data_IF_845129887234
#
_entry.id   IF_845129887234
#
_cell.length_a   1.000
_cell.length_b   1.000
_cell.length_c   1.000
_cell.angle_alpha   90.00
_cell.angle_beta   90.00
_cell.angle_gamma   90.00
#
_symmetry.space_group_name_H-M   'P 1'
#
loop_
_entity.id
_entity.type
_entity.pdbx_description
1 polymer ?
#
# COMPACT_ATOMS: atom_id res chain seq x y z
N UNK A 1 -21.71 22.29 -9.18
CA UNK A 1 -21.54 20.58 -8.87
C UNK A 1 -20.38 20.83 -7.49
N UNK A 2 -20.17 20.34 -6.60
CA UNK A 2 -19.02 20.83 -5.41
C UNK A 2 -17.96 19.33 -6.06
N UNK A 3 -17.06 19.88 -6.45
CA UNK A 3 -15.32 19.00 -6.47
C UNK A 3 -14.98 18.61 -5.08
N UNK A 4 -14.55 16.64 -5.55
CA UNK A 4 -13.90 16.32 -4.79
C UNK A 4 -12.77 16.47 -4.47
N UNK A 5 -12.03 16.53 -3.44
CA UNK A 5 -10.44 16.63 -2.83
C UNK A 5 -10.14 16.16 -3.32
N UNK A 6 -9.23 15.91 -4.54
CA UNK A 6 -8.15 15.03 -5.26
C UNK A 6 -7.31 14.67 -3.96
N UNK A 7 -7.14 13.37 -3.87
CA UNK A 7 -6.20 12.90 -2.57
C UNK A 7 -5.33 11.78 -3.76
N UNK A 8 -3.96 11.78 -3.66
CA UNK A 8 -2.96 11.13 -4.64
C UNK A 8 -2.45 12.39 -6.08
N UNK A 9 -1.76 12.92 -5.46
CA UNK A 9 -1.00 13.63 -6.62
C UNK A 9 0.47 13.96 -6.25
N UNK A 10 1.59 12.89 -5.96
CA UNK A 10 2.92 13.32 -6.26
C UNK A 10 3.31 13.46 -7.46
N UNK A 11 3.80 14.98 -8.09
CA UNK A 11 4.12 15.17 -9.35
C UNK A 11 5.81 15.03 -9.04
N UNK A 12 6.32 14.34 -9.87
CA UNK A 12 7.71 15.06 -10.65
C UNK A 12 9.03 14.96 -9.95
N UNK A 13 9.68 13.75 -10.75
CA UNK A 13 10.99 13.82 -10.47
C UNK A 13 11.54 13.43 -12.10
N UNK A 14 12.50 14.67 -12.48
CA UNK A 14 13.39 14.85 -13.62
C UNK A 14 14.47 14.01 -13.56
N UNK A 15 14.60 13.44 -15.07
CA UNK A 15 16.02 12.00 -15.07
C UNK A 15 17.71 13.18 -15.28
N UNK A 16 18.10 12.58 -14.13
CA UNK A 16 19.95 12.69 -14.44
C UNK A 16 20.03 11.39 -14.13
N UNK A 17 21.34 10.74 -14.44
CA UNK A 17 21.52 9.32 -14.49
C UNK A 17 23.18 9.64 -14.15
N UNK A 18 23.67 8.30 -13.34
CA UNK A 18 24.40 8.53 -12.29
C UNK A 18 25.07 6.79 -12.74
N UNK A 19 25.97 6.48 -13.33
CA UNK A 19 26.32 5.10 -13.52
C UNK A 19 27.55 4.67 -12.86
N UNK A 20 27.61 3.52 -11.96
CA UNK A 20 28.52 3.12 -11.40
C UNK A 20 28.57 1.05 -11.05
N UNK A 21 29.14 0.85 -11.66
CA UNK A 21 29.88 -0.60 -11.48
C UNK A 21 30.21 -1.18 -10.12
N UNK A 22 29.92 -2.60 -10.00
CA UNK A 22 30.11 -3.53 -9.10
C UNK A 22 31.80 -4.19 -8.51
N UNK A 23 31.90 -4.31 -7.08
CA UNK A 23 31.39 -5.80 -6.36
C UNK A 23 31.47 -5.73 -5.30
N UNK A 24 30.71 -7.01 -4.82
CA UNK A 24 30.94 -7.04 -3.45
C UNK A 24 29.40 -8.22 -2.72
N UNK A 25 29.00 -9.04 -3.33
CA UNK A 25 28.32 -10.26 -2.83
C UNK A 25 28.72 -11.27 -1.76
N UNK A 26 28.80 -10.69 -0.32
CA UNK A 26 28.95 -11.35 0.71
C UNK A 26 28.15 -10.48 2.56
N UNK A 27 27.60 -9.97 2.03
CA UNK A 27 27.04 -9.26 3.39
C UNK A 27 26.20 -7.95 3.50
N UNK A 28 25.54 -7.60 2.56
CA UNK A 28 24.59 -6.98 2.24
C UNK A 28 23.07 -7.68 1.59
N UNK A 29 21.92 -6.96 2.65
CA UNK A 29 20.67 -7.81 2.23
C UNK A 29 20.29 -7.21 0.87
N UNK A 30 19.87 -7.99 -0.01
CA UNK A 30 19.21 -7.38 -1.39
C UNK A 30 18.19 -6.31 -1.32
N UNK A 31 18.40 -5.92 -2.54
CA UNK A 31 17.19 -4.35 -2.50
C UNK A 31 16.22 -5.09 -2.32
N UNK A 32 15.46 -6.13 -2.78
CA UNK A 32 14.14 -6.81 -2.23
C UNK A 32 13.87 -6.92 -1.19
N UNK A 33 14.99 -7.61 -0.28
CA UNK A 33 14.20 -7.77 1.32
C UNK A 33 14.93 -6.83 1.92
N UNK A 34 15.41 -5.42 1.70
CA UNK A 34 15.31 -4.67 2.35
C UNK A 34 13.60 -3.65 2.22
N UNK A 35 13.13 -3.96 1.07
CA UNK A 35 11.83 -3.31 0.72
C UNK A 35 10.63 -3.98 1.09
N UNK A 36 11.06 -5.49 1.47
CA UNK A 36 10.04 -6.25 2.16
C UNK A 36 10.17 -6.06 3.89
N UNK A 37 10.96 -6.01 4.15
CA UNK A 37 11.52 -5.54 5.52
C UNK A 37 10.90 -4.21 5.94
N UNK A 38 11.36 -2.89 4.74
CA UNK A 38 10.51 -1.65 5.07
C UNK A 38 8.96 -1.67 5.30
N UNK A 39 8.20 -2.39 4.36
CA UNK A 39 7.07 -2.57 3.98
C UNK A 39 6.44 -3.32 5.49
N UNK A 40 6.97 -4.76 6.28
CA UNK A 40 6.41 -4.98 7.68
C UNK A 40 6.58 -4.00 8.09
N UNK A 41 7.81 -3.41 8.34
CA UNK A 41 7.91 -2.28 9.65
C UNK A 41 6.96 -1.25 9.23
N UNK A 42 6.64 -0.95 8.19
CA UNK A 42 5.72 0.24 7.75
C UNK A 42 4.11 0.14 8.47
N UNK A 43 3.99 -1.27 8.30
CA UNK A 43 2.98 -1.84 8.47
C UNK A 43 2.90 -2.33 10.17
N UNK A 44 3.48 -2.72 11.00
CA UNK A 44 3.70 -2.24 12.27
C UNK A 44 2.98 -1.35 12.65
N UNK A 45 3.87 0.20 11.99
CA UNK A 45 3.64 0.98 12.23
C UNK A 45 2.22 1.95 12.18
N UNK A 46 1.31 1.51 11.16
CA UNK A 46 0.35 1.70 10.76
C UNK A 46 -1.15 0.48 11.83
N UNK A 47 -0.64 -0.40 12.38
CA UNK A 47 -1.47 -1.29 13.29
C UNK A 47 -1.47 -0.94 14.55
N UNK A 48 -0.36 -0.50 15.49
CA UNK A 48 0.07 0.69 16.60
C UNK A 48 -1.09 1.73 16.12
N UNK A 49 -0.51 3.06 14.79
CA UNK A 49 -1.71 3.36 14.83
C UNK A 49 -3.45 3.39 14.93
N UNK A 50 -3.73 2.26 14.40
CA UNK A 50 -5.57 1.86 14.98
C UNK A 50 -5.49 1.07 15.89
N UNK A 51 -4.46 0.83 17.35
CA UNK A 51 -4.39 0.55 18.21
C UNK A 51 -5.14 0.75 19.28
N UNK A 52 -6.17 0.52 19.70
CA UNK A 52 -6.79 0.85 21.05
C UNK A 52 -7.96 1.50 20.38
N UNK A 53 -8.42 1.76 19.31
CA UNK A 53 -9.48 2.31 18.95
C UNK A 53 -10.99 1.64 18.65
N UNK A 54 -11.56 2.16 19.21
CA UNK A 54 -12.91 1.59 19.09
C UNK A 54 -14.00 1.55 17.68
N UNK A 55 -14.68 0.47 17.49
CA UNK A 55 -15.27 0.58 16.48
C UNK A 55 -16.27 2.00 16.14
N UNK A 56 -16.53 2.36 16.85
CA UNK A 56 -17.25 3.64 16.24
C UNK A 56 -16.12 5.03 16.06
N UNK A 57 -15.04 5.08 16.79
CA UNK A 57 -13.90 5.81 16.22
C UNK A 57 -13.37 5.46 14.71
N UNK A 58 -13.43 3.92 14.67
CA UNK A 58 -13.16 2.85 12.94
C UNK A 58 -13.90 3.68 12.58
N UNK A 59 -15.37 4.04 12.41
CA UNK A 59 -16.04 4.28 11.63
C UNK A 59 -16.75 6.07 11.33
N UNK A 60 -15.78 6.78 12.13
CA UNK A 60 -16.09 8.08 12.04
C UNK A 60 -15.01 8.58 10.76
N UNK A 61 -16.21 9.63 10.07
CA UNK A 61 -15.32 10.16 9.10
C UNK A 61 -14.43 11.16 9.42
N UNK A 62 -13.79 11.44 8.78
CA UNK A 62 -12.52 12.42 8.59
C UNK A 62 -11.86 13.23 7.53
N UNK A 63 -11.63 11.95 7.02
CA UNK A 63 -10.54 12.27 5.22
C UNK A 63 -11.60 12.49 4.53
N UNK A 64 -12.10 13.49 4.07
CA UNK A 64 -13.29 13.88 3.14
C UNK A 64 -14.51 12.98 3.31
N UNK A 65 -14.38 11.65 2.85
CA UNK A 65 -15.20 10.66 3.20
C UNK A 65 -15.14 9.13 3.72
N UNK A 66 -13.76 9.31 4.39
CA UNK A 66 -13.44 7.96 4.71
C UNK A 66 -13.28 8.23 6.36
N UNK A 67 -13.19 7.08 6.62
CA UNK A 67 -12.77 6.98 8.47
C UNK A 67 -11.68 6.21 8.25
N UNK A 68 -11.06 5.54 9.10
CA UNK A 68 -9.74 4.62 9.34
C UNK A 68 -10.45 3.14 8.45
N UNK A 69 -11.81 2.72 9.32
CA UNK A 69 -12.46 1.02 8.40
C UNK A 69 -12.37 1.72 6.86
N UNK A 70 -12.77 2.69 6.16
CA UNK A 70 -12.24 2.88 4.71
C UNK A 70 -10.89 2.86 4.30
N UNK A 71 -9.72 3.15 5.42
CA UNK A 71 -8.50 3.56 4.63
C UNK A 71 -8.07 1.74 5.16
N UNK A 72 -8.36 1.38 5.87
CA UNK A 72 -8.31 -0.11 5.91
C UNK A 72 -9.06 -1.24 5.11
N UNK A 73 -9.76 -0.85 4.36
CA UNK A 73 -10.12 -1.51 3.08
C UNK A 73 -9.98 -0.88 1.97
N UNK A 74 -9.35 0.52 1.62
CA UNK A 74 -8.66 0.71 0.84
C UNK A 74 -7.52 -0.15 0.58
N UNK A 75 -6.64 -0.17 1.87
CA UNK A 75 -4.88 -0.44 2.29
C UNK A 75 -4.98 -2.01 1.71
N UNK A 76 -6.41 -2.89 1.78
CA UNK A 76 -6.37 -4.17 1.62
C UNK A 76 -6.99 -4.74 0.39
N UNK A 77 -7.51 -4.08 -0.25
CA UNK A 77 -8.00 -3.88 -1.68
C UNK A 77 -7.16 -3.57 -2.18
N UNK A 78 -5.88 -2.86 -2.14
CA UNK A 78 -4.42 -2.58 -3.00
C UNK A 78 -4.03 -4.20 -3.09
N UNK A 79 -3.56 -3.89 -1.75
CA UNK A 79 -3.09 -5.93 -1.63
C UNK A 79 -3.26 -6.82 -2.20
N UNK A 80 -4.74 -7.00 -2.39
CA UNK A 80 -5.29 -7.75 -3.32
C UNK A 80 -5.42 -7.90 -4.88
N UNK A 81 -5.38 -6.38 -5.49
CA UNK A 81 -5.44 -5.99 -6.57
C UNK A 81 -3.61 -6.24 -6.92
N UNK A 82 -2.55 -6.15 -5.89
CA UNK A 82 -1.26 -6.08 -6.73
C UNK A 82 -0.50 -7.47 -6.39
N UNK A 83 -1.01 -8.33 -5.71
CA UNK A 83 -0.79 -9.64 -5.44
C UNK A 83 -0.43 -10.20 -6.78
N UNK A 84 -1.86 -10.53 -7.89
CA UNK A 84 -1.27 -11.10 -8.75
C UNK A 84 -0.44 -10.32 -9.67
N UNK A 85 -0.49 -9.68 -9.56
CA UNK A 85 0.64 -8.34 -10.39
C UNK A 85 1.61 -8.88 -10.60
N UNK A 86 2.44 -8.91 -8.78
CA UNK A 86 3.42 -9.50 -8.55
C UNK A 86 3.95 -11.06 -9.25
N UNK A 87 2.78 -11.45 -8.90
CA UNK A 87 2.79 -12.80 -9.75
C UNK A 87 2.96 -12.86 -11.07
N UNK A 88 1.95 -12.31 -11.62
CA UNK A 88 2.72 -11.62 -13.24
C UNK A 88 3.85 -11.14 -13.36
N UNK A 89 4.79 -10.06 -12.75
CA UNK A 89 5.72 -10.07 -13.14
C UNK A 89 6.72 -10.95 -12.52
N UNK A 90 6.87 -11.97 -11.98
CA UNK A 90 7.50 -13.23 -11.29
C UNK A 90 7.86 -14.44 -12.55
N UNK A 91 7.05 -14.07 -13.69
CA UNK A 91 6.63 -14.98 -14.35
C UNK A 91 7.24 -14.47 -16.36
N UNK A 92 7.49 -13.03 -15.69
CA UNK A 92 7.89 -12.02 -17.04
C UNK A 92 6.91 -11.36 -17.77
N UNK A 93 5.46 -11.78 -17.15
CA UNK A 93 4.93 -10.56 -17.89
C UNK A 93 4.54 -9.36 -17.17
N UNK A 94 4.12 -8.94 -18.33
CA UNK A 94 2.78 -7.51 -17.73
C UNK A 94 2.12 -7.64 -16.47
N UNK A 95 1.98 -6.84 -15.69
CA UNK A 95 1.51 -6.71 -14.23
C UNK A 95 -0.01 -6.94 -14.61
N UNK A 96 -0.68 -5.94 -15.30
CA UNK A 96 -2.09 -5.93 -15.89
C UNK A 96 -2.02 -5.66 -16.95
N UNK A 97 -2.98 -5.24 -17.62
CA UNK A 97 -3.45 -4.67 -18.88
C UNK A 97 -3.36 -3.46 -18.62
N UNK A 98 -2.90 -2.39 -19.53
CA UNK A 98 -2.45 -1.18 -19.51
C UNK A 98 -4.04 -0.37 -19.68
N UNK A 99 -4.42 0.66 -18.91
CA UNK A 99 -5.29 0.72 -18.47
C UNK A 99 -6.58 0.73 -17.71
N UNK A 100 -5.94 -0.56 -17.31
CA UNK A 100 -6.76 -1.14 -15.94
C UNK A 100 -6.90 -0.20 -14.51
N UNK A 101 -6.06 0.67 -13.92
CA UNK A 101 -6.09 0.94 -13.01
C UNK A 101 -6.06 2.72 -13.15
N UNK A 102 -6.17 3.47 -14.33
CA UNK A 102 -6.22 4.62 -14.61
C UNK A 102 -7.29 5.65 -13.46
N UNK A 103 -8.16 4.75 -13.44
CA UNK A 103 -9.12 5.73 -12.26
C UNK A 103 -8.89 5.24 -10.81
N UNK A 104 -7.56 5.38 -10.34
CA UNK A 104 -7.59 5.46 -9.08
C UNK A 104 -8.91 5.42 -7.59
N UNK A 105 -9.64 6.52 -8.46
CA UNK A 105 -10.87 7.01 -7.25
C UNK A 105 -12.08 5.65 -7.23
N UNK A 106 -12.16 5.44 -8.83
CA UNK A 106 -13.04 4.47 -8.85
C UNK A 106 -12.95 3.00 -8.44
N UNK A 107 -11.75 2.74 -8.44
CA UNK A 107 -11.23 1.25 -7.81
C UNK A 107 -11.43 1.30 -6.36
N UNK A 108 -10.80 2.25 -5.48
CA UNK A 108 -10.77 2.84 -4.07
C UNK A 108 -12.53 2.69 -3.96
N UNK A 109 -13.29 3.32 -4.59
CA UNK A 109 -14.93 3.34 -4.63
C UNK A 109 -15.17 2.19 -4.04
N UNK A 110 -14.73 1.58 -5.35
CA UNK A 110 -15.09 -0.42 -5.73
C UNK A 110 -14.52 -1.01 -4.43
N UNK A 111 -13.06 -1.06 -3.64
CA UNK A 111 -13.28 -2.05 -2.76
C UNK A 111 -14.14 -1.35 -1.45
N UNK A 112 -14.30 -0.16 -0.93
CA UNK A 112 -14.87 0.56 0.08
C UNK A 112 -16.97 0.00 0.02
N UNK A 113 -17.13 -0.36 -1.51
CA UNK A 113 -18.65 -0.28 -1.44
C UNK A 113 -18.31 -2.52 -1.42
N UNK A 114 -17.69 -2.72 -1.41
CA UNK A 114 -17.94 -4.14 -1.86
C UNK A 114 -17.67 -4.79 -0.30
N UNK A 115 -17.09 -3.93 0.77
CA UNK A 115 -17.08 -4.79 1.70
C UNK A 115 -18.04 -3.41 2.67
N UNK A 116 -19.54 -3.32 2.11
CA UNK A 116 -20.57 -2.31 2.76
C UNK A 116 -21.13 -3.50 4.05
N UNK A 117 -21.30 -3.02 4.97
CA UNK A 117 -21.46 -3.86 6.18
C UNK A 117 -20.87 -4.77 6.26
N UNK A 118 -19.58 -4.84 6.55
CA UNK A 118 -18.47 -5.86 6.99
C UNK A 118 -18.32 -5.48 8.53
N UNK A 119 -18.09 -6.11 9.29
CA UNK A 119 -17.85 -6.19 10.42
C UNK A 119 -16.01 -5.67 10.55
N UNK A 120 -15.94 -4.10 11.41
CA UNK A 120 -14.88 -3.63 11.89
C UNK A 120 -13.82 -5.36 11.95
N UNK A 121 -14.04 -6.04 13.23
CA UNK A 121 -12.97 -7.20 12.89
C UNK A 121 -12.61 -8.03 11.69
N UNK A 122 -13.40 -7.96 10.53
CA UNK A 122 -13.27 -8.42 9.58
C UNK A 122 -12.81 -7.95 8.71
N UNK A 123 -12.77 -6.54 8.52
CA UNK A 123 -12.18 -5.92 7.92
C UNK A 123 -9.93 -5.88 8.46
N UNK A 124 -9.98 -5.73 9.66
CA UNK A 124 -9.05 -5.70 10.31
C UNK A 124 -8.13 -7.23 9.67
N UNK A 125 -8.95 -8.44 10.20
CA UNK A 125 -8.18 -9.85 9.56
C UNK A 125 -8.25 -9.74 8.27
N UNK A 126 -8.79 -9.30 7.46
CA UNK A 126 -8.62 -8.66 6.01
C UNK A 126 -7.47 -8.29 5.72
N UNK A 127 -6.67 -6.91 6.70
CA UNK A 127 -5.65 -6.15 6.23
C UNK A 127 -4.68 -7.21 6.84
N UNK A 128 -4.60 -7.77 7.43
CA UNK A 128 -3.18 -8.60 8.35
C UNK A 128 -3.48 -9.82 6.93
N UNK A 129 -4.36 -10.21 6.60
CA UNK A 129 -4.46 -11.44 5.65
C UNK A 129 -4.09 -11.29 4.49
N UNK A 130 -4.50 -9.89 3.99
CA UNK A 130 -3.74 -9.50 2.47
C UNK A 130 -2.76 -8.91 2.66
N UNK A 131 -1.82 -8.45 3.44
CA UNK A 131 -0.68 -7.89 3.65
C UNK A 131 0.41 -9.05 3.94
N UNK A 132 -0.48 -9.89 4.43
CA UNK A 132 0.98 -11.47 4.58
C UNK A 132 0.98 -11.90 3.05
N UNK A 133 -0.11 -11.58 2.42
CA UNK A 133 -0.33 -12.62 1.27
C UNK A 133 0.53 -11.84 0.26
N UNK A 134 0.56 -10.23 -0.11
CA UNK A 134 1.12 -9.85 -0.63
C UNK A 134 2.67 -9.54 -0.48
N UNK A 135 3.43 -9.20 0.54
CA UNK A 135 4.52 -9.48 1.33
C UNK A 135 5.03 -11.11 1.02
N UNK A 136 4.32 -12.34 0.90
CA UNK A 136 4.48 -13.53 0.44
C UNK A 136 4.78 -13.46 -0.82
N UNK A 137 4.04 -12.27 -2.12
CA UNK A 137 3.88 -12.95 -3.63
C UNK A 137 5.39 -11.70 -3.75
N UNK A 138 5.56 -10.63 -3.25
CA UNK A 138 6.52 -9.98 -3.45
C UNK A 138 8.17 -10.72 -3.47
N UNK A 139 7.97 -11.38 -1.92
CA UNK A 139 9.45 -12.08 -1.85
C UNK A 139 9.72 -13.65 -2.69
N UNK A 140 8.30 -13.96 -3.55
CA UNK A 140 8.53 -14.81 -4.40
C UNK A 140 9.14 -14.37 -6.00
N UNK A 141 9.12 -12.70 -6.51
CA UNK A 141 9.22 -12.10 -7.30
C UNK A 141 10.91 -12.50 -7.35
N UNK A 142 11.77 -12.59 -8.50
CA UNK A 142 13.35 -12.51 -9.12
C UNK A 142 13.94 -11.33 -8.24
N UNK A 143 14.89 -11.58 -8.19
CA UNK A 143 15.76 -9.49 -7.52
C UNK A 143 15.91 -9.12 -8.86
N UNK A 144 15.97 -9.65 -10.00
CA UNK A 144 15.96 -8.35 -11.02
C UNK A 144 14.89 -7.60 -11.45
N UNK A 145 14.30 -7.90 -10.99
CA UNK A 145 12.35 -7.27 -11.00
C UNK A 145 12.40 -6.40 -9.84
N UNK A 146 13.02 -6.20 -8.73
CA UNK A 146 13.02 -5.59 -7.26
C UNK A 146 14.45 -4.00 -7.76
N UNK A 147 15.41 -4.44 -8.36
CA UNK A 147 16.79 -3.26 -8.87
C UNK A 147 15.76 -1.82 -9.07
N UNK A 148 16.70 -1.28 -9.18
CA UNK A 148 16.19 0.07 -9.48
C UNK A 148 15.62 0.28 -10.97
N UNK A 149 14.21 0.82 -11.37
CA UNK A 149 13.77 0.55 -12.50
C UNK A 149 13.22 -0.62 -12.89
N UNK A 150 13.10 -1.51 -11.97
CA UNK A 150 12.55 -3.13 -11.76
C UNK A 150 11.13 -2.45 -12.11
N UNK A 151 10.22 -3.37 -12.46
CA UNK A 151 8.71 -3.68 -12.71
C UNK A 151 8.03 -4.20 -11.23
N UNK A 152 8.89 -4.22 -10.57
CA UNK A 152 7.99 -4.96 -9.33
C UNK A 152 8.08 -3.88 -8.34
N UNK A 153 9.35 -2.73 -8.44
CA UNK A 153 9.38 -2.11 -7.29
C UNK A 153 8.88 -0.85 -7.49
N UNK A 154 8.66 -0.31 -8.14
CA UNK A 154 7.89 0.92 -8.20
C UNK A 154 6.25 0.29 -7.31
N UNK A 155 5.78 -0.63 -8.05
CA UNK A 155 4.64 -1.29 -7.71
C UNK A 155 4.80 -1.73 -6.20
N UNK A 156 5.71 -2.28 -5.57
CA UNK A 156 5.87 -2.82 -3.87
C UNK A 156 5.83 -1.57 -3.66
N UNK A 157 6.66 -0.79 -3.58
CA UNK A 157 6.70 1.19 -2.95
C UNK A 157 5.47 1.42 -2.71
N UNK A 158 4.68 1.47 -3.83
CA UNK A 158 3.55 2.48 -3.98
C UNK A 158 2.40 1.92 -3.69
N UNK A 159 2.45 0.40 -2.77
CA UNK A 159 1.86 -0.42 -2.28
C UNK A 159 1.69 -0.22 -1.12
N UNK A 160 2.97 -0.99 -0.55
CA UNK A 160 3.94 -0.82 1.16
C UNK A 160 4.30 0.55 1.45
N UNK A 161 5.36 0.07 2.14
CA UNK A 161 5.95 0.77 3.23
C UNK A 161 5.41 2.51 3.09
N UNK A 162 5.71 3.41 1.60
CA UNK A 162 5.35 4.54 1.62
C UNK A 162 3.91 5.07 1.78
N UNK A 163 3.27 3.72 1.06
CA UNK A 163 1.31 4.19 1.31
C UNK A 163 1.23 3.59 2.42
N UNK A 164 1.54 2.57 3.55
CA UNK A 164 1.32 2.33 4.93
C UNK A 164 1.66 3.59 5.79
N UNK A 165 2.48 4.37 5.54
CA UNK A 165 3.34 5.37 5.95
C UNK A 165 2.34 6.73 5.89
N UNK A 166 2.03 7.16 4.90
CA UNK A 166 1.04 7.92 4.57
C UNK A 166 -0.08 7.62 5.45
N UNK A 167 -0.90 6.93 5.33
CA UNK A 167 -1.92 6.53 6.14
C UNK A 167 -1.82 6.60 7.28
N UNK A 168 -0.62 6.37 8.22
CA UNK A 168 -0.34 6.14 9.85
C UNK A 168 -0.44 7.58 10.22
N UNK A 169 0.24 8.49 9.39
CA UNK A 169 0.32 9.94 9.60
C UNK A 169 -0.53 10.49 9.55
N UNK A 170 -1.76 10.52 8.76
CA UNK A 170 -2.94 11.12 8.82
C UNK A 170 -3.81 10.40 10.19
N UNK A 171 -3.93 8.82 10.48
CA UNK A 171 -4.91 8.56 11.72
C UNK A 171 -3.73 9.33 12.38
N UNK A 172 -2.99 8.84 12.57
CA UNK A 172 -1.90 9.79 13.70
C UNK A 172 -2.25 11.36 14.14
N UNK A 173 -2.48 11.97 12.92
CA UNK A 173 -2.56 13.47 13.09
C UNK A 173 -4.36 13.28 13.59
N UNK A 174 -5.26 12.84 13.34
CA UNK A 174 -6.74 12.79 13.59
C UNK A 174 -7.00 12.52 15.20
N UNK A 175 -6.28 11.10 15.40
CA UNK A 175 -5.70 11.10 16.87
C UNK A 175 -5.27 12.17 17.53
N UNK A 176 -4.65 12.68 17.25
CA UNK A 176 -4.28 13.84 18.15
C UNK A 176 -4.95 15.24 17.79
N UNK A 177 -5.48 15.52 16.88
CA UNK A 177 -6.76 16.67 17.04
C UNK A 177 -8.12 16.52 18.15
N UNK A 178 -8.19 15.24 18.93
CA UNK A 178 -9.08 14.95 19.39
C UNK A 178 -9.73 14.14 18.88
N UNK A 179 -9.94 12.95 18.67
CA UNK A 179 -11.31 12.20 18.04
C UNK A 179 -12.20 12.57 18.95
N UNK A 180 -12.94 13.41 19.35
CA UNK A 180 -14.37 14.08 19.86
C UNK A 180 -15.31 13.43 18.89
#
# INVERSE_FOLDING_TARGET
>A
MRGFPYFTNARGRGLRGYKRDDPGREGLMSDRAELLREADHAFGELREAIGGLAEEQMGRVWLGTWGVREILIHVSGWHRAMTPALEHIARGEAPYPPGTYDDFNAWNARFVDRQTGVKIADVLAELEASHRDFVAAAAAVPEPYFAAGGAARDLFEGTGASHYREHTAQIREWRRAGAR
#
